data_IF_210801099310
#
_entry.id   IF_210801099310
#
_cell.length_a   1.000
_cell.length_b   1.000
_cell.length_c   1.000
_cell.angle_alpha   90.00
_cell.angle_beta   90.00
_cell.angle_gamma   90.00
#
_symmetry.space_group_name_H-M   'P 1'
#
loop_
_entity.id
_entity.type
_entity.pdbx_description
1 polymer ?
#
# COMPACT_ATOMS: atom_id res chain seq x y z
N UNK A 1 -17.48 -18.78 11.55
CA UNK A 1 -16.59 -19.84 10.49
C UNK A 1 -15.86 -19.40 10.10
N UNK A 2 -14.47 -20.07 9.80
CA UNK A 2 -13.14 -19.12 8.94
C UNK A 2 -12.55 -21.00 8.20
N UNK A 3 -12.61 -20.86 6.97
CA UNK A 3 -12.13 -21.52 6.06
C UNK A 3 -10.29 -21.00 5.64
N UNK A 4 -9.80 -22.47 6.21
CA UNK A 4 -8.16 -22.03 6.38
C UNK A 4 -7.74 -22.97 5.56
N UNK A 5 -8.24 -23.63 4.88
CA UNK A 5 -8.06 -24.52 3.88
C UNK A 5 -9.09 -25.22 2.83
N UNK A 6 -9.01 -25.86 1.91
CA UNK A 6 -9.85 -26.73 1.14
C UNK A 6 -9.19 -27.71 0.11
N UNK A 7 -9.28 -28.97 0.65
CA UNK A 7 -8.83 -29.95 0.14
C UNK A 7 -9.66 -31.16 -0.97
N UNK A 8 -10.92 -30.31 -1.16
CA UNK A 8 -12.33 -31.31 -1.71
C UNK A 8 -12.51 -30.66 -3.14
N UNK A 9 -11.52 -31.21 -3.78
CA UNK A 9 -11.14 -31.14 -5.31
C UNK A 9 -10.99 -32.63 -5.37
N UNK A 10 -12.28 -33.00 -6.98
CA UNK A 10 -11.99 -34.23 -7.55
C UNK A 10 -11.88 -34.14 -9.04
N UNK A 11 -11.36 -33.36 -9.33
CA UNK A 11 -11.14 -33.02 -10.87
C UNK A 11 -9.72 -32.71 -10.93
N UNK A 12 -9.08 -32.26 -12.10
CA UNK A 12 -8.12 -32.29 -12.64
C UNK A 12 -6.58 -32.03 -11.64
N UNK A 13 -6.77 -31.40 -10.12
CA UNK A 13 -5.89 -30.96 -9.31
C UNK A 13 -5.34 -31.93 -8.34
N UNK A 14 -4.47 -31.69 -7.72
CA UNK A 14 -4.12 -33.19 -6.08
C UNK A 14 -4.47 -32.34 -5.40
N UNK A 15 -5.62 -33.11 -5.11
CA UNK A 15 -6.87 -32.99 -4.09
C UNK A 15 -6.20 -32.41 -2.54
N UNK A 16 -4.76 -32.42 -2.00
CA UNK A 16 -3.97 -32.85 -1.00
C UNK A 16 -2.91 -31.79 -1.62
N UNK A 17 -2.37 -31.36 -0.13
CA UNK A 17 -1.38 -30.53 -0.21
C UNK A 17 -0.75 -31.05 1.14
N UNK A 18 1.07 -31.45 0.88
CA UNK A 18 1.89 -32.16 2.11
C UNK A 18 1.97 -31.34 2.30
N UNK A 19 3.23 -31.67 3.93
CA UNK A 19 3.79 -30.91 4.04
C UNK A 19 3.28 -29.82 5.66
N UNK A 20 3.77 -29.59 6.23
CA UNK A 20 3.60 -28.71 7.61
C UNK A 20 2.84 -27.01 6.91
N UNK A 21 1.64 -26.78 7.41
CA UNK A 21 1.04 -25.58 7.47
C UNK A 21 0.37 -24.83 8.56
N UNK A 22 0.73 -23.51 8.52
CA UNK A 22 0.59 -23.02 9.92
C UNK A 22 0.07 -21.75 9.56
N UNK A 23 -0.81 -22.06 10.54
CA UNK A 23 -1.95 -20.71 10.00
C UNK A 23 -1.86 -19.57 11.71
N UNK A 24 -1.84 -18.42 11.35
CA UNK A 24 -2.21 -17.34 12.48
C UNK A 24 -3.12 -16.71 12.21
N UNK A 25 -4.06 -16.74 13.77
CA UNK A 25 -5.32 -16.01 14.17
C UNK A 25 -4.89 -14.76 14.71
N UNK A 26 -5.18 -13.47 14.75
CA UNK A 26 -5.27 -12.28 15.52
C UNK A 26 -6.81 -12.46 15.89
N UNK A 27 -7.40 -12.46 17.05
CA UNK A 27 -8.68 -11.50 17.82
C UNK A 27 -8.20 -10.28 18.09
N UNK A 28 -9.45 -9.74 17.53
CA UNK A 28 -9.34 -8.04 18.19
C UNK A 28 -10.69 -7.85 18.37
N UNK A 29 -10.84 -7.73 19.91
CA UNK A 29 -12.29 -7.30 20.15
C UNK A 29 -12.14 -5.46 19.84
N UNK A 30 -13.68 -4.97 19.82
CA UNK A 30 -13.79 -3.70 19.51
C UNK A 30 -15.21 -3.54 20.14
N UNK A 31 -15.17 -2.12 20.43
CA UNK A 31 -16.28 -1.78 20.93
C UNK A 31 -17.65 -1.09 19.50
N UNK A 32 -18.32 -1.27 19.44
CA UNK A 32 -18.93 -0.85 18.28
C UNK A 32 -19.49 -1.59 17.26
N UNK A 33 -20.26 -1.33 15.76
CA UNK A 33 -19.96 -1.75 14.53
C UNK A 33 -18.75 -2.04 13.81
N UNK A 34 -18.92 -2.59 12.83
CA UNK A 34 -17.65 -2.98 11.45
C UNK A 34 -17.26 -1.28 11.54
N UNK A 35 -16.12 -1.08 11.36
CA UNK A 35 -15.25 0.18 11.06
C UNK A 35 -14.03 -0.42 10.10
N UNK A 36 -14.28 -0.11 8.81
CA UNK A 36 -13.32 -0.24 7.87
C UNK A 36 -11.87 0.42 8.17
N UNK A 37 -11.81 1.38 8.44
CA UNK A 37 -10.37 1.76 8.62
C UNK A 37 -9.55 1.06 10.01
N UNK A 38 -10.10 0.98 11.16
CA UNK A 38 -9.44 0.10 12.06
C UNK A 38 -9.41 -1.20 12.05
N UNK A 39 -9.97 -1.59 11.05
CA UNK A 39 -9.77 -3.04 10.75
C UNK A 39 -8.59 -3.12 10.21
N UNK A 40 -8.16 -2.40 9.28
CA UNK A 40 -7.50 -2.08 7.99
C UNK A 40 -6.45 -1.64 8.77
N UNK A 41 -6.28 -0.85 10.08
CA UNK A 41 -5.39 -0.48 10.26
C UNK A 41 -4.26 -2.24 11.26
N UNK A 42 -5.63 -2.65 11.98
CA UNK A 42 -5.55 -3.61 12.65
C UNK A 42 -4.32 -4.80 12.13
N UNK A 43 -5.29 -4.73 10.66
CA UNK A 43 -4.40 -5.73 10.18
C UNK A 43 -3.13 -5.72 9.32
N UNK A 44 -3.03 -4.26 8.80
CA UNK A 44 -1.64 -3.46 8.31
C UNK A 44 -0.36 -3.93 9.75
N UNK A 45 -1.27 -3.92 10.89
CA UNK A 45 0.12 -3.56 11.82
C UNK A 45 0.48 -5.42 12.10
N UNK A 46 -0.47 -6.26 11.82
CA UNK A 46 -0.33 -7.35 11.91
C UNK A 46 0.70 -7.86 10.96
N UNK A 47 0.04 -7.56 9.65
CA UNK A 47 1.31 -8.23 8.52
C UNK A 47 2.14 -7.11 8.20
N UNK A 48 2.72 -5.75 8.92
CA UNK A 48 3.66 -5.13 8.31
C UNK A 48 4.09 -4.58 9.21
N UNK A 49 4.67 -5.18 10.49
CA UNK A 49 5.21 -4.67 12.04
C UNK A 49 6.48 -3.66 11.57
N UNK A 50 6.43 -2.92 12.43
CA UNK A 50 6.94 -2.09 12.67
C UNK A 50 8.93 -2.50 12.64
N UNK A 51 9.62 -2.19 12.11
CA UNK A 51 10.84 -2.42 12.18
C UNK A 51 11.82 -2.08 13.13
N UNK A 52 12.35 -1.89 14.45
CA UNK A 52 13.43 -1.31 15.37
C UNK A 52 14.61 -1.75 14.53
N UNK A 53 15.33 -0.96 14.44
CA UNK A 53 16.76 -1.02 14.17
C UNK A 53 17.65 0.55 15.18
N UNK A 54 19.04 -0.48 15.60
CA UNK A 54 19.80 0.70 16.09
C UNK A 54 20.14 1.52 15.34
N UNK A 55 20.71 3.13 15.64
CA UNK A 55 21.24 3.63 14.51
C UNK A 55 22.38 4.63 15.43
N UNK A 56 23.11 4.88 14.56
CA UNK A 56 24.40 5.97 15.51
C UNK A 56 23.46 7.35 15.72
N UNK A 57 24.02 7.63 17.11
CA UNK A 57 23.37 8.56 17.60
C UNK A 57 23.66 10.45 16.32
N UNK A 58 24.36 10.44 15.60
CA UNK A 58 24.77 11.24 14.63
C UNK A 58 23.84 10.60 13.27
N UNK A 59 23.33 10.00 13.30
CA UNK A 59 22.56 9.67 11.62
C UNK A 59 21.34 10.52 11.76
N UNK A 60 21.65 11.08 10.23
CA UNK A 60 20.52 11.87 10.63
C UNK A 60 18.66 11.60 10.28
N UNK A 61 17.70 12.27 10.80
CA UNK A 61 16.33 11.65 10.31
C UNK A 61 15.91 11.60 9.56
N UNK A 62 15.86 10.47 8.35
CA UNK A 62 15.35 10.17 7.58
C UNK A 62 13.76 10.46 7.45
N UNK A 63 13.72 11.60 6.68
CA UNK A 63 11.71 12.04 6.64
C UNK A 63 11.06 11.03 5.35
N UNK A 64 9.77 10.42 6.05
CA UNK A 64 9.14 9.93 4.84
C UNK A 64 8.70 10.75 3.71
N UNK A 65 8.87 9.47 2.85
CA UNK A 65 8.80 10.39 1.07
C UNK A 65 7.04 11.17 1.11
N UNK A 66 6.47 10.20 1.71
CA UNK A 66 4.76 11.11 2.02
C UNK A 66 4.30 11.72 2.90
N UNK A 67 3.78 12.30 3.52
CA UNK A 67 3.41 12.34 4.76
C UNK A 67 2.14 11.52 4.84
N UNK A 68 1.62 11.66 5.90
CA UNK A 68 0.30 10.47 6.45
C UNK A 68 -0.88 10.68 5.35
N UNK A 69 -1.33 9.82 5.05
CA UNK A 69 -2.88 9.70 4.30
C UNK A 69 -3.85 9.91 5.39
N UNK A 70 -5.38 10.23 4.71
CA UNK A 70 -5.90 10.38 5.29
C UNK A 70 -6.66 9.26 5.64
N UNK A 71 -7.32 9.27 6.92
CA UNK A 71 -8.14 7.58 7.17
C UNK A 71 -9.19 7.33 6.18
N UNK A 72 -8.51 5.55 6.02
CA UNK A 72 -9.51 5.07 5.03
C UNK A 72 -8.45 5.06 3.55
N UNK A 73 -7.74 5.49 3.54
CA UNK A 73 -7.26 5.57 2.29
C UNK A 73 -5.41 4.44 2.54
N UNK A 74 -5.36 3.81 1.87
CA UNK A 74 -3.89 2.87 2.22
C UNK A 74 -3.06 2.90 1.16
N UNK A 75 -1.57 3.01 1.28
CA UNK A 75 -0.79 2.93 -0.18
C UNK A 75 -0.27 1.15 0.34
N UNK A 76 -0.83 0.56 -0.61
CA UNK A 76 -0.74 -0.66 -0.90
C UNK A 76 0.66 -1.38 -1.21
N UNK A 77 1.54 -0.37 -1.76
CA UNK A 77 3.17 -1.20 -2.32
C UNK A 77 3.31 0.76 -2.87
N UNK A 78 4.62 1.00 -2.53
CA UNK A 78 5.70 1.87 -2.31
C UNK A 78 6.86 1.05 -3.51
N UNK A 79 6.92 0.99 -4.73
CA UNK A 79 8.61 1.03 -5.00
C UNK A 79 9.25 1.72 -6.26
N UNK A 80 10.11 1.27 -6.36
CA UNK A 80 10.94 2.30 -7.76
C UNK A 80 10.04 1.69 -8.81
N UNK A 81 9.91 2.24 -9.94
CA UNK A 81 9.20 2.08 -10.98
C UNK A 81 10.53 1.65 -12.18
N UNK A 82 9.76 0.55 -13.15
CA UNK A 82 10.11 -0.68 -13.71
C UNK A 82 11.62 0.30 -14.55
N UNK A 83 11.12 1.26 -14.87
CA UNK A 83 11.84 2.12 -16.19
C UNK A 83 13.31 3.00 -15.27
N UNK A 84 12.91 2.92 -13.68
CA UNK A 84 14.03 3.24 -12.71
C UNK A 84 13.81 5.41 -12.82
N UNK A 85 13.07 5.17 -13.94
CA UNK A 85 12.85 7.55 -14.07
C UNK A 85 12.02 7.47 -12.20
N UNK A 86 11.10 6.64 -11.57
CA UNK A 86 10.23 7.40 -10.67
C UNK A 86 9.93 6.36 -9.53
N UNK A 87 9.06 6.79 -9.01
CA UNK A 87 8.36 5.41 -8.12
C UNK A 87 6.99 5.33 -8.47
N UNK A 88 6.08 4.42 -8.22
CA UNK A 88 5.14 3.85 -8.17
C UNK A 88 4.52 3.93 -6.58
N UNK A 89 3.75 4.05 -6.64
CA UNK A 89 3.18 4.32 -4.94
C UNK A 89 0.85 3.72 -5.79
N UNK A 90 0.51 2.99 -5.15
CA UNK A 90 -0.70 2.04 -5.08
C UNK A 90 -1.61 2.26 -3.92
N UNK A 91 -2.27 3.60 -4.23
CA UNK A 91 -3.45 3.76 -3.12
C UNK A 91 -4.53 3.00 -3.22
N UNK A 92 -5.26 2.67 -2.34
CA UNK A 92 -6.15 2.38 -1.91
C UNK A 92 -7.43 2.91 -0.99
N UNK A 93 -8.82 3.00 -1.78
CA UNK A 93 -9.50 3.52 -0.78
C UNK A 93 -10.54 1.99 0.02
N UNK A 94 -9.98 2.06 1.16
CA UNK A 94 -10.93 0.89 1.79
C UNK A 94 -12.64 1.29 2.71
N UNK A 95 -12.83 2.03 2.57
CA UNK A 95 -13.93 2.93 2.70
C UNK A 95 -14.98 2.82 1.67
N UNK A 96 -16.61 2.96 2.01
CA UNK A 96 -17.89 2.68 0.81
C UNK A 96 -18.10 4.53 0.71
N UNK A 97 -17.12 5.61 0.87
CA UNK A 97 -17.29 6.89 0.17
C UNK A 97 -16.51 7.40 -0.53
N UNK A 98 -16.06 7.95 -1.57
CA UNK A 98 -15.01 8.18 -2.48
C UNK A 98 -14.42 9.36 -1.53
N UNK A 99 -13.12 9.29 -1.87
CA UNK A 99 -12.26 10.61 -0.99
C UNK A 99 -11.33 11.32 -1.76
N UNK A 100 -10.86 12.39 -1.66
CA UNK A 100 -9.94 13.46 -2.09
C UNK A 100 -8.49 12.84 -1.05
N UNK A 101 -7.98 12.65 -1.80
CA UNK A 101 -6.20 12.84 -1.85
C UNK A 101 -5.24 13.51 -1.89
N UNK A 102 -4.84 14.53 -0.97
CA UNK A 102 -4.08 15.39 -1.35
C UNK A 102 -2.28 14.64 -0.92
N UNK A 103 -1.38 14.68 -2.36
CA UNK A 103 -0.33 14.28 -1.91
C UNK A 103 0.53 15.27 -1.35
N UNK A 104 0.93 15.03 -0.20
CA UNK A 104 2.04 16.07 0.58
C UNK A 104 3.22 15.24 0.57
N UNK A 105 4.06 15.60 -0.21
CA UNK A 105 5.30 15.24 -0.18
C UNK A 105 6.75 15.83 0.51
N UNK A 106 7.33 15.09 1.34
CA UNK A 106 8.63 15.69 2.35
C UNK A 106 9.24 15.61 1.88
N UNK A 107 9.77 15.60 0.16
CA UNK A 107 11.28 16.01 -0.24
C UNK A 107 10.47 16.49 -1.78
N UNK A 108 11.27 16.74 -2.59
CA UNK A 108 10.73 17.49 -3.60
C UNK A 108 10.84 16.41 -4.97
N UNK A 109 9.70 16.12 -5.59
CA UNK A 109 9.68 14.86 -6.41
C UNK A 109 9.48 15.74 -8.15
N UNK A 110 9.43 15.22 -8.80
CA UNK A 110 8.91 16.01 -10.58
C UNK A 110 7.57 15.69 -10.27
N UNK A 111 6.97 15.18 -12.02
CA UNK A 111 5.60 14.84 -12.11
C UNK A 111 4.92 13.62 -11.44
N UNK A 112 3.54 13.74 -11.28
CA UNK A 112 2.85 13.11 -10.87
C UNK A 112 1.98 12.10 -12.22
N UNK A 113 2.11 11.23 -11.87
CA UNK A 113 0.91 10.64 -13.01
C UNK A 113 0.29 9.21 -12.44
N UNK A 114 -1.18 9.53 -13.09
CA UNK A 114 -2.34 8.27 -12.77
C UNK A 114 -1.50 7.18 -14.15
N UNK A 115 -1.04 6.17 -13.78
CA UNK A 115 -0.71 4.61 -13.93
C UNK A 115 -0.79 3.79 -14.32
N UNK A 116 -1.13 3.12 -15.74
CA UNK A 116 -1.67 1.50 -15.64
C UNK A 116 -0.85 0.25 -14.88
N UNK A 117 -1.79 -0.71 -15.09
CA UNK A 117 -0.64 -1.74 -14.43
C UNK A 117 0.77 -2.49 -14.89
N UNK A 118 0.44 -1.58 -16.01
CA UNK A 118 1.76 -1.46 -17.00
C UNK A 118 2.95 -0.78 -16.84
N UNK A 119 2.74 0.10 -15.84
CA UNK A 119 3.68 1.66 -15.85
C UNK A 119 3.53 2.42 -16.58
N UNK A 120 2.73 2.35 -17.58
CA UNK A 120 2.39 3.80 -18.28
C UNK A 120 1.97 4.71 -17.61
N UNK A 121 2.06 5.90 -18.41
CA UNK A 121 1.52 7.49 -18.37
C UNK A 121 0.23 7.52 -19.24
N UNK A 122 -1.20 7.41 -17.94
CA UNK A 122 -2.01 7.70 -18.66
C UNK A 122 -2.85 9.00 -18.59
N UNK A 123 -2.80 9.94 -17.58
CA UNK A 123 -2.63 10.92 -17.39
C UNK A 123 -1.72 11.51 -16.52
N UNK A 124 -1.54 12.91 -16.13
CA UNK A 124 -0.92 13.71 -15.21
C UNK A 124 -1.53 13.77 -14.22
N UNK A 125 -1.39 13.25 -12.69
CA UNK A 125 -1.88 13.64 -11.55
C UNK A 125 -2.24 15.54 -11.46
N UNK A 126 -3.58 16.04 -10.77
CA UNK A 126 -3.89 16.74 -9.88
C UNK A 126 -3.28 16.62 -8.64
N UNK A 127 -2.51 17.55 -7.68
CA UNK A 127 -1.90 17.68 -6.21
C UNK A 127 -3.30 16.77 -5.33
N UNK A 128 -4.08 17.01 -5.71
CA UNK A 128 -5.54 15.93 -5.05
C UNK A 128 -6.11 14.69 -6.51
N UNK A 129 -5.98 13.91 -5.58
CA UNK A 129 -6.36 12.19 -6.54
C UNK A 129 -7.62 11.72 -5.87
N UNK A 130 -8.32 12.17 -6.54
CA UNK A 130 -9.89 11.29 -5.85
C UNK A 130 -9.93 9.88 -6.21
N UNK A 131 -10.50 9.36 -5.70
CA UNK A 131 -10.73 7.94 -5.28
C UNK A 131 -12.25 7.22 -5.09
N UNK A 132 -12.94 6.49 -5.88
CA UNK A 132 -14.01 6.28 -5.68
C UNK A 132 -14.23 4.95 -4.53
N UNK A 133 -15.41 4.53 -4.05
CA UNK A 133 -15.49 3.96 -2.95
C UNK A 133 -14.26 2.22 -3.62
N UNK A 134 -14.07 1.87 -2.59
CA UNK A 134 -13.15 0.30 -3.06
C UNK A 134 -11.93 0.90 -4.23
N UNK A 135 -12.01 1.96 -4.85
CA UNK A 135 -11.07 2.48 -5.97
C UNK A 135 -9.14 1.82 -5.20
N UNK A 136 -8.70 1.10 -6.38
CA UNK A 136 -7.81 1.08 -6.59
C UNK A 136 -6.80 2.20 -7.89
N UNK A 137 -6.16 2.90 -7.08
CA UNK A 137 -4.56 4.13 -8.33
C UNK A 137 -3.72 4.00 -7.75
N UNK A 138 -2.92 3.80 -9.25
CA UNK A 138 -1.76 3.62 -9.11
C UNK A 138 -0.87 4.82 -10.02
N UNK A 139 -0.23 5.47 -9.08
CA UNK A 139 0.53 6.35 -9.48
C UNK A 139 2.11 5.99 -9.77
N UNK A 140 2.16 7.11 -10.81
CA UNK A 140 4.04 7.24 -11.25
C UNK A 140 4.32 8.49 -10.85
N UNK A 141 5.29 8.75 -9.97
CA UNK A 141 6.05 10.04 -9.77
C UNK A 141 7.83 10.31 -10.06
N UNK A 142 7.68 11.13 -10.96
CA UNK A 142 9.24 11.02 -11.56
C UNK A 142 10.24 11.15 -10.38
N UNK A 143 11.14 11.28 -10.37
CA UNK A 143 12.10 11.68 -9.91
C UNK A 143 12.41 13.34 -10.22
N UNK A 144 12.78 14.09 -9.34
CA UNK A 144 13.36 15.62 -9.60
C UNK A 144 14.51 15.12 -10.93
N UNK A 145 14.62 16.03 -11.94
CA UNK A 145 15.31 16.36 -13.01
C UNK A 145 16.40 17.25 -11.76
N UNK A 146 17.41 16.51 -11.95
CA UNK A 146 18.76 16.72 -11.68
C UNK A 146 19.34 16.39 -9.98
N UNK A 147 18.65 15.28 -9.85
CA UNK A 147 19.43 14.41 -9.00
C UNK A 147 20.27 13.51 -9.88
N UNK A 148 21.15 13.28 -9.72
CA UNK A 148 22.23 12.45 -10.36
C UNK A 148 22.17 11.28 -9.29
N UNK A 149 21.68 9.66 -9.92
CA UNK A 149 22.02 8.89 -8.95
C UNK A 149 23.43 8.15 -8.65
N UNK A 150 23.92 9.19 -7.70
CA UNK A 150 26.04 8.93 -7.31
C UNK A 150 25.42 7.46 -5.98
#
# INVERSE_FOLDING_TARGET
YSWVMNNHWETNYKADQEGLVTFRYAIVPHAGGYNAVDAQRVGRAIHQPLVAVNVDPATPVIQPLLQALPPGIVATSIRPSRDHEGILIRLLNTTDDPQQVQLKWQREVGDSWISNPMEERVRKASSAVELAKFEVVTLKVDHKQGEDNR
#
